data_IF_668083777074
#
_entry.id   IF_668083777074
#
_cell.length_a   1.000
_cell.length_b   1.000
_cell.length_c   1.000
_cell.angle_alpha   90.00
_cell.angle_beta   90.00
_cell.angle_gamma   90.00
#
_symmetry.space_group_name_H-M   'P 1'
#
loop_
_entity.id
_entity.type
_entity.pdbx_description
1 polymer ?
#
# COMPACT_ATOMS: atom_id res chain seq x y z
N UNK A 1 21.82 6.30 -22.95
CA UNK A 1 21.88 5.99 -21.72
C UNK A 1 20.23 5.95 -21.47
N UNK A 2 19.84 4.77 -21.48
CA UNK A 2 18.39 4.43 -21.66
C UNK A 2 17.46 5.54 -20.43
N UNK A 3 17.40 6.17 -19.92
CA UNK A 3 16.11 6.95 -18.93
C UNK A 3 15.54 5.53 -18.81
N UNK A 4 15.36 4.70 -17.79
CA UNK A 4 14.16 4.11 -17.05
C UNK A 4 12.74 4.79 -17.20
N UNK A 5 11.91 4.62 -17.54
CA UNK A 5 10.34 5.43 -17.14
C UNK A 5 10.68 5.89 -15.46
N UNK A 6 10.13 6.84 -14.89
CA UNK A 6 9.33 7.12 -13.78
C UNK A 6 8.50 6.12 -13.58
N UNK A 7 9.00 5.11 -12.83
CA UNK A 7 7.94 3.91 -12.34
C UNK A 7 6.90 4.41 -11.19
N UNK A 8 5.75 5.16 -11.46
CA UNK A 8 4.65 5.44 -10.84
C UNK A 8 4.14 4.24 -9.76
N UNK A 9 4.60 4.50 -8.43
CA UNK A 9 4.13 3.47 -7.22
C UNK A 9 3.10 3.44 -7.01
N UNK A 10 2.04 2.87 -7.78
CA UNK A 10 0.70 2.16 -7.61
C UNK A 10 0.96 0.71 -6.90
N UNK A 11 0.30 0.49 -5.66
CA UNK A 11 0.24 -0.87 -5.15
C UNK A 11 -0.05 -2.00 -6.91
N UNK A 12 0.87 -2.35 -6.74
CA UNK A 12 0.81 -3.80 -7.91
C UNK A 12 -0.06 -4.66 -7.32
N UNK A 13 -1.24 -5.29 -7.36
CA UNK A 13 -1.78 -6.42 -6.93
C UNK A 13 -1.50 -7.80 -8.37
N UNK A 14 -1.07 -8.85 -8.28
CA UNK A 14 -1.39 -9.76 -8.90
C UNK A 14 -2.24 -10.94 -8.34
N UNK A 15 -3.67 -10.49 -9.18
CA UNK A 15 -4.79 -11.46 -8.84
C UNK A 15 -5.05 -13.25 -9.67
N UNK A 16 -4.97 -13.78 -8.73
CA UNK A 16 -5.00 -15.36 -9.06
C UNK A 16 -6.76 -15.51 -8.63
N UNK A 17 -7.27 -16.08 -9.60
CA UNK A 17 -9.00 -16.46 -9.09
C UNK A 17 -9.51 -16.71 -10.90
N UNK A 18 -9.97 -18.26 -10.54
CA UNK A 18 -10.43 -18.93 -11.84
C UNK A 18 -12.05 -18.58 -11.35
N UNK A 19 -13.23 -18.05 -10.55
CA UNK A 19 -13.98 -17.44 -11.16
C UNK A 19 -14.08 -16.04 -11.43
N UNK A 20 -14.37 -16.06 -12.99
CA UNK A 20 -15.20 -14.67 -13.62
C UNK A 20 -15.19 -13.57 -12.92
N UNK A 21 -16.65 -13.81 -12.08
CA UNK A 21 -17.62 -13.11 -11.22
C UNK A 21 -16.75 -12.59 -10.03
N UNK A 22 -16.41 -13.40 -9.26
CA UNK A 22 -15.17 -13.33 -8.63
C UNK A 22 -14.16 -12.56 -8.64
N UNK A 23 -13.48 -12.60 -9.60
CA UNK A 23 -12.44 -11.76 -10.15
C UNK A 23 -12.39 -10.48 -10.30
N UNK A 24 -13.96 -10.30 -11.42
CA UNK A 24 -14.43 -9.24 -11.76
C UNK A 24 -14.56 -8.36 -10.49
N UNK A 25 -15.44 -8.45 -9.38
CA UNK A 25 -15.97 -7.83 -8.45
C UNK A 25 -14.35 -7.57 -7.35
N UNK A 26 -13.65 -8.26 -7.58
CA UNK A 26 -11.85 -7.74 -6.55
C UNK A 26 -11.19 -7.46 -7.51
N UNK A 27 -11.49 -7.05 -8.95
CA UNK A 27 -10.52 -5.84 -9.68
C UNK A 27 -11.25 -4.58 -9.76
N UNK A 28 -12.97 -4.82 -9.49
CA UNK A 28 -13.56 -3.32 -9.51
C UNK A 28 -13.35 -2.84 -8.00
N UNK A 29 -13.04 -3.56 -6.63
CA UNK A 29 -13.11 -3.71 -5.62
C UNK A 29 -11.18 -2.87 -5.03
N UNK A 30 -10.46 -3.52 -5.89
CA UNK A 30 -9.42 -3.05 -5.67
C UNK A 30 -8.93 -1.57 -6.64
N UNK A 31 -8.98 -2.13 -7.70
CA UNK A 31 -9.01 -0.84 -8.71
C UNK A 31 -9.48 0.54 -7.93
N UNK A 32 -11.09 0.36 -7.65
CA UNK A 32 -11.60 1.53 -6.37
C UNK A 32 -10.73 2.19 -5.40
N UNK A 33 -10.01 1.04 -5.06
CA UNK A 33 -9.25 1.39 -3.98
C UNK A 33 -7.81 2.22 -4.24
N UNK A 34 -7.41 1.98 -5.52
CA UNK A 34 -6.42 2.78 -6.32
C UNK A 34 -5.23 1.77 -6.28
N UNK A 35 -5.73 0.33 -6.43
CA UNK A 35 -4.49 -0.48 -6.91
C UNK A 35 -4.60 -1.27 -8.62
N UNK A 36 -3.56 -1.30 -9.11
CA UNK A 36 -3.00 -1.62 -10.60
C UNK A 36 -2.90 -3.43 -10.11
N UNK A 37 -3.99 -4.17 -11.01
CA UNK A 37 -4.09 -5.31 -11.01
C UNK A 37 -3.88 -5.69 -11.99
N UNK A 38 -3.18 -7.03 -12.44
CA UNK A 38 -2.68 -7.83 -13.35
C UNK A 38 -3.31 -9.27 -13.11
N UNK A 39 -4.40 -10.22 -13.82
CA UNK A 39 -5.11 -10.84 -13.26
C UNK A 39 -4.97 -11.92 -14.04
N UNK A 40 -5.05 -13.13 -13.48
CA UNK A 40 -4.98 -14.68 -14.48
C UNK A 40 -5.94 -15.37 -13.56
N UNK A 41 -6.73 -16.55 -14.17
CA UNK A 41 -7.42 -17.32 -14.28
C UNK A 41 -6.31 -18.86 -13.89
N UNK A 42 -5.06 -19.21 -13.94
CA UNK A 42 -4.41 -19.96 -13.69
C UNK A 42 -3.52 -20.10 -12.75
N UNK A 43 -3.12 -20.92 -12.12
CA UNK A 43 -2.14 -21.10 -11.03
C UNK A 43 -0.97 -20.87 -11.44
N UNK A 44 -0.63 -22.03 -12.65
CA UNK A 44 0.66 -21.64 -13.34
C UNK A 44 1.57 -20.66 -14.29
N UNK A 45 0.27 -19.78 -14.58
CA UNK A 45 0.44 -18.64 -14.72
C UNK A 45 0.50 -17.24 -13.89
N UNK A 46 0.25 -17.69 -12.50
CA UNK A 46 0.32 -17.37 -11.75
C UNK A 46 1.75 -17.50 -10.81
N UNK A 47 2.09 -18.24 -11.16
CA UNK A 47 3.12 -18.88 -10.44
C UNK A 47 4.62 -18.01 -11.58
N UNK A 48 4.55 -18.09 -12.49
CA UNK A 48 5.15 -17.72 -13.50
C UNK A 48 5.37 -16.11 -13.50
N UNK A 49 4.15 -15.57 -13.96
CA UNK A 49 4.08 -13.99 -13.27
C UNK A 49 4.68 -12.95 -12.45
N UNK A 50 4.39 -14.45 -11.15
CA UNK A 50 4.96 -13.58 -9.87
C UNK A 50 6.22 -14.12 -9.34
N UNK A 51 6.89 -14.76 -10.53
CA UNK A 51 8.29 -15.01 -10.71
C UNK A 51 9.13 -13.76 -11.46
N UNK A 52 8.05 -13.52 -12.20
CA UNK A 52 8.74 -12.48 -13.21
C UNK A 52 9.07 -11.05 -13.16
N UNK A 53 7.96 -10.64 -12.33
CA UNK A 53 7.45 -9.19 -11.86
C UNK A 53 7.35 -8.77 -10.66
N UNK A 54 7.85 -7.59 -10.34
CA UNK A 54 7.56 -7.12 -8.93
C UNK A 54 6.45 -6.74 -8.56
N UNK A 55 5.43 -7.76 -7.45
CA UNK A 55 4.12 -6.76 -6.76
C UNK A 55 4.34 -6.53 -5.43
N UNK A 56 3.89 -5.72 -4.91
CA UNK A 56 3.37 -5.44 -3.40
C UNK A 56 2.68 -6.62 -3.04
N UNK A 57 1.93 -7.52 -3.34
CA UNK A 57 1.20 -8.37 -2.94
C UNK A 57 0.87 -9.45 -3.88
N UNK A 58 0.35 -10.63 -3.66
CA UNK A 58 -0.26 -11.29 -4.46
C UNK A 58 -1.43 -11.84 -3.71
N UNK A 59 -2.61 -11.87 -4.40
CA UNK A 59 -4.28 -12.10 -4.14
C UNK A 59 -4.23 -13.81 -4.55
N UNK A 60 -4.13 -15.10 -3.81
CA UNK A 60 -4.38 -15.88 -4.49
C UNK A 60 -5.54 -16.83 -4.23
N UNK A 61 -6.65 -17.37 -4.75
CA UNK A 61 -7.53 -18.41 -4.59
C UNK A 61 -6.71 -19.79 -4.65
N UNK A 62 -7.31 -20.53 -3.66
CA UNK A 62 -6.52 -21.85 -3.36
C UNK A 62 -7.22 -22.76 -4.18
N UNK A 63 -8.52 -22.54 -4.97
CA UNK A 63 -9.32 -24.00 -5.95
C UNK A 63 -9.01 -23.17 -7.36
N UNK A 64 -8.30 -23.71 -7.33
CA UNK A 64 -7.80 -23.20 -9.40
C UNK A 64 -7.76 -24.25 -9.88
N UNK A 65 -7.88 -24.10 -11.14
CA UNK A 65 -8.76 -25.20 -12.05
C UNK A 65 -7.11 -26.02 -12.36
N UNK A 66 -6.29 -25.35 -12.65
CA UNK A 66 -4.91 -26.62 -12.89
C UNK A 66 -4.25 -26.95 -11.91
N UNK A 67 -3.90 -26.19 -10.79
CA UNK A 67 -3.03 -26.49 -9.78
C UNK A 67 -3.57 -25.82 -8.27
N UNK A 68 -3.46 -26.74 -7.60
CA UNK A 68 -3.77 -26.34 -6.01
C UNK A 68 -2.82 -24.99 -5.25
N UNK A 69 -3.46 -23.77 -5.13
CA UNK A 69 -3.38 -22.30 -4.55
C UNK A 69 -2.55 -22.88 -3.15
N UNK A 70 -1.92 -23.87 -2.84
CA UNK A 70 -1.41 -24.40 -2.32
C UNK A 70 -0.26 -24.63 -2.34
N UNK A 71 0.48 -25.15 -3.71
CA UNK A 71 1.11 -25.37 -4.64
C UNK A 71 1.46 -24.33 -5.19
N UNK A 72 1.23 -23.48 -5.54
CA UNK A 72 1.64 -22.17 -6.30
C UNK A 72 2.17 -21.10 -5.34
N UNK A 73 2.13 -21.25 -3.88
CA UNK A 73 2.29 -20.57 -2.69
C UNK A 73 3.62 -21.27 -2.62
N UNK A 74 3.74 -22.70 -2.74
CA UNK A 74 4.91 -23.52 -1.89
C UNK A 74 6.04 -23.08 -3.06
N UNK A 75 5.29 -23.44 -4.60
CA UNK A 75 6.41 -22.89 -5.28
C UNK A 75 6.77 -21.62 -5.51
N UNK A 76 6.32 -20.80 -5.29
CA UNK A 76 6.78 -19.12 -5.09
C UNK A 76 8.21 -18.98 -4.09
N UNK A 77 7.06 -19.61 -2.91
CA UNK A 77 8.36 -19.57 -2.20
C UNK A 77 9.95 -20.22 -2.02
N UNK A 78 9.68 -21.17 -2.57
CA UNK A 78 10.91 -22.37 -3.32
C UNK A 78 11.95 -21.66 -4.25
N UNK A 79 11.15 -20.94 -5.00
CA UNK A 79 11.72 -19.71 -6.10
C UNK A 79 12.31 -18.21 -5.35
N UNK A 80 12.71 -18.50 -3.82
CA UNK A 80 12.54 -17.19 -2.98
C UNK A 80 12.11 -15.98 -3.39
N UNK A 81 10.68 -16.23 -4.29
CA UNK A 81 9.89 -15.04 -4.15
C UNK A 81 9.07 -14.80 -2.61
N UNK A 82 9.63 -13.12 -1.92
CA UNK A 82 9.44 -12.65 -1.32
C UNK A 82 8.03 -12.00 -0.95
N UNK A 83 7.56 -11.48 -1.98
CA UNK A 83 6.11 -10.98 -2.28
C UNK A 83 5.30 -11.47 -1.67
N UNK A 84 4.42 -10.85 -0.30
CA UNK A 84 3.41 -11.11 0.52
C UNK A 84 2.48 -11.96 -0.39
N UNK A 85 1.93 -12.61 0.57
CA UNK A 85 0.35 -13.16 -0.22
C UNK A 85 -0.55 -13.12 0.46
N UNK A 86 -1.76 -13.19 0.44
CA UNK A 86 -3.06 -13.23 0.68
C UNK A 86 -3.83 -14.33 0.42
N UNK A 87 -4.42 -15.31 0.76
CA UNK A 87 -4.92 -16.40 0.39
C UNK A 87 -6.62 -15.75 0.72
N UNK A 88 -7.37 -16.06 -0.91
CA UNK A 88 -8.76 -16.16 -0.36
C UNK A 88 -9.46 -17.75 0.38
N UNK A 89 -9.89 -17.65 0.35
CA UNK A 89 -10.35 -19.58 0.87
C UNK A 89 -11.96 -19.25 0.72
N UNK A 90 -12.65 -20.13 0.33
CA UNK A 90 -14.29 -20.75 0.67
C UNK A 90 -13.92 -21.77 1.83
N UNK A 91 -12.90 -22.21 2.86
CA UNK A 91 -12.96 -23.31 4.06
C UNK A 91 -13.06 -22.21 4.97
N UNK A 92 -14.05 -22.48 6.09
CA UNK A 92 -13.77 -21.75 7.58
C UNK A 92 -12.31 -22.09 8.44
N UNK A 93 -12.67 -20.74 9.04
CA UNK A 93 -11.18 -20.04 9.73
C UNK A 93 -10.98 -21.40 10.72
N UNK A 94 -11.05 -22.86 10.84
CA UNK A 94 -10.87 -24.27 11.52
C UNK A 94 -10.50 -24.75 10.90
N UNK A 95 -10.83 -24.85 9.30
CA UNK A 95 -9.74 -25.91 8.60
C UNK A 95 -8.62 -25.11 7.90
N UNK A 96 -9.04 -23.88 7.91
CA UNK A 96 -7.63 -23.28 7.34
C UNK A 96 -6.31 -22.67 8.07
N UNK A 97 -6.85 -23.28 9.61
CA UNK A 97 -5.50 -23.08 10.63
C UNK A 97 -5.32 -24.52 10.94
N UNK A 98 -5.93 -25.20 10.28
CA UNK A 98 -4.69 -26.96 10.66
C UNK A 98 -4.13 -27.03 8.89
N UNK A 99 -4.19 -26.44 7.88
CA UNK A 99 -3.57 -26.53 6.90
C UNK A 99 -2.56 -25.50 6.35
N UNK A 100 -2.80 -24.44 7.50
CA UNK A 100 -2.03 -23.08 7.11
C UNK A 100 -0.93 -22.71 8.02
N UNK A 101 -0.73 -23.62 8.99
CA UNK A 101 0.28 -23.40 9.54
C UNK A 101 1.67 -23.95 9.28
N UNK A 102 2.40 -23.29 8.57
CA UNK A 102 3.77 -23.42 7.57
C UNK A 102 3.77 -23.43 6.05
N UNK A 103 2.57 -22.87 5.50
CA UNK A 103 2.65 -22.79 4.46
C UNK A 103 3.76 -21.33 3.53
N UNK A 104 3.53 -20.29 4.38
CA UNK A 104 4.29 -19.18 4.04
C UNK A 104 3.42 -18.01 3.24
N UNK A 105 1.85 -18.33 3.58
CA UNK A 105 0.98 -17.19 3.16
C UNK A 105 1.21 -16.18 4.68
N UNK A 106 0.91 -14.61 4.15
CA UNK A 106 0.80 -13.83 5.40
C UNK A 106 -0.37 -13.49 5.56
N UNK A 107 -1.58 -13.82 5.43
CA UNK A 107 -2.75 -13.90 5.55
C UNK A 107 -3.51 -14.58 4.76
N UNK A 108 -4.59 -15.00 5.40
CA UNK A 108 -6.52 -15.51 5.16
C UNK A 108 -7.13 -14.87 5.22
N UNK A 109 -8.15 -14.51 4.35
CA UNK A 109 -9.55 -13.94 4.00
C UNK A 109 -10.34 -14.86 3.22
N UNK A 110 -11.41 -15.51 4.11
CA UNK A 110 -12.48 -16.27 3.63
C UNK A 110 -14.24 -15.70 2.93
N UNK A 111 -14.09 -15.91 1.49
CA UNK A 111 -15.69 -16.17 0.94
C UNK A 111 -16.36 -16.45 1.70
N UNK A 112 -17.81 -15.76 1.65
CA UNK A 112 -17.79 -14.18 0.88
C UNK A 112 -16.89 -13.25 1.91
N UNK A 113 -16.50 -11.79 1.39
CA UNK A 113 -15.90 -10.92 2.30
C UNK A 113 -16.63 -9.18 1.31
N UNK A 114 -15.94 -8.70 1.88
CA UNK A 114 -16.83 -7.17 1.66
C UNK A 114 -15.04 -6.36 1.45
N UNK A 115 -15.68 -5.07 0.08
CA UNK A 115 -14.31 -4.31 -0.15
C UNK A 115 -13.68 -3.83 1.31
N UNK A 116 -14.73 -3.55 1.70
CA UNK A 116 -13.32 -3.05 3.27
C UNK A 116 -12.21 -4.30 4.06
N UNK A 117 -12.91 -4.60 3.99
CA UNK A 117 -12.19 -6.14 5.22
C UNK A 117 -10.60 -6.27 4.11
N UNK A 118 -11.33 -6.76 2.52
CA UNK A 118 -10.43 -6.96 1.84
C UNK A 118 -8.80 -6.17 1.41
N UNK A 119 -9.38 -4.79 1.33
CA UNK A 119 -8.59 -3.49 0.88
C UNK A 119 -7.53 -3.18 2.17
N UNK A 120 -8.28 -3.65 3.67
CA UNK A 120 -7.68 -3.32 4.77
C UNK A 120 -6.59 -4.36 5.02
N UNK A 121 -6.97 -5.56 4.81
CA UNK A 121 -5.91 -6.66 4.99
C UNK A 121 -4.83 -6.52 4.10
N UNK A 122 -4.73 -6.09 2.91
CA UNK A 122 -3.83 -5.93 1.94
C UNK A 122 -2.88 -4.75 1.74
N UNK A 123 -3.43 -3.61 3.06
CA UNK A 123 -2.67 -2.84 2.96
C UNK A 123 -1.92 -3.10 4.31
N UNK A 124 -2.40 -3.93 5.46
CA UNK A 124 -1.69 -4.58 6.37
C UNK A 124 -0.50 -5.35 6.09
N UNK A 125 -0.72 -6.19 5.30
CA UNK A 125 0.29 -7.03 5.14
C UNK A 125 1.37 -6.76 4.22
N UNK A 126 1.15 -5.50 3.03
CA UNK A 126 1.91 -4.97 2.60
C UNK A 126 2.94 -3.87 3.56
N UNK A 127 2.60 -3.71 4.43
CA UNK A 127 2.98 -2.60 5.54
C UNK A 127 3.84 -3.27 5.95
N UNK A 128 3.49 -4.43 7.02
CA UNK A 128 3.92 -5.30 7.59
C UNK A 128 5.67 -6.00 6.65
N UNK A 129 5.31 -6.18 5.20
CA UNK A 129 6.50 -6.40 4.39
C UNK A 129 7.30 -5.72 4.43
N UNK A 130 7.12 -4.53 4.46
CA UNK A 130 8.14 -3.31 4.01
C UNK A 130 8.80 -2.93 6.08
N UNK A 131 8.47 -3.76 6.66
CA UNK A 131 9.07 -3.03 7.55
C UNK A 131 8.51 -2.55 8.89
N UNK A 132 7.21 -2.45 8.60
CA UNK A 132 6.37 -1.47 9.76
C UNK A 132 5.02 -2.54 10.20
N UNK A 133 5.73 -2.88 11.36
CA UNK A 133 4.48 -3.78 11.97
C UNK A 133 3.47 -2.94 13.07
N UNK A 134 3.96 -1.91 12.89
CA UNK A 134 2.86 -1.11 13.45
C UNK A 134 1.73 -0.32 12.60
N UNK A 135 0.38 -0.28 12.64
CA UNK A 135 -0.46 0.68 11.98
C UNK A 135 -0.07 2.00 12.12
N UNK A 136 0.77 2.38 12.71
CA UNK A 136 1.12 4.01 13.11
C UNK A 136 2.57 4.29 13.03
N UNK A 137 2.37 5.47 12.01
CA UNK A 137 3.78 5.49 11.38
C UNK A 137 4.18 6.85 12.28
N UNK A 138 5.53 6.35 12.76
CA UNK A 138 5.97 8.50 13.57
C UNK A 138 6.94 8.72 12.76
N UNK A 139 6.42 10.44 12.89
CA UNK A 139 7.75 10.84 12.27
C UNK A 139 7.91 12.07 13.73
N UNK A 140 8.85 12.24 14.65
CA UNK A 140 8.95 13.09 15.54
C UNK A 140 7.66 13.08 16.74
N UNK A 141 7.02 14.26 16.68
CA UNK A 141 5.57 13.97 17.09
C UNK A 141 4.26 13.97 16.27
N UNK A 142 4.58 13.61 15.29
CA UNK A 142 3.52 13.52 14.14
C UNK A 142 3.22 12.03 14.50
N UNK A 143 1.98 11.25 14.07
CA UNK A 143 1.67 10.64 13.85
C UNK A 143 0.67 10.25 12.93
N UNK A 144 0.99 8.90 11.90
CA UNK A 144 -0.12 8.94 10.92
C UNK A 144 -0.49 7.47 11.33
N UNK A 145 -2.25 7.19 12.03
CA UNK A 145 -2.78 5.74 11.81
C UNK A 145 -2.92 5.51 10.96
N UNK A 146 -2.80 4.56 9.97
CA UNK A 146 -3.08 3.84 8.69
C UNK A 146 -3.97 3.13 8.35
N UNK A 147 -4.44 2.34 9.69
CA UNK A 147 -6.30 1.55 10.20
C UNK A 147 -7.33 2.66 10.40
N UNK A 148 -6.92 3.35 11.29
CA UNK A 148 -7.76 4.55 11.32
C UNK A 148 -8.28 5.68 10.78
N UNK A 149 -7.05 5.72 9.83
CA UNK A 149 -7.17 6.78 8.80
C UNK A 149 -6.71 8.17 9.64
N UNK A 150 -6.09 8.42 10.51
CA UNK A 150 -6.37 9.29 11.16
C UNK A 150 -4.97 9.98 10.87
N UNK A 151 -4.35 11.50 11.50
CA UNK A 151 -3.06 12.15 12.08
C UNK A 151 -3.17 12.93 13.23
N UNK A 152 -2.23 12.71 13.88
CA UNK A 152 -2.22 13.26 15.71
C UNK A 152 -0.73 14.36 15.08
N UNK A 153 -0.83 15.34 15.92
CA UNK A 153 0.95 15.54 16.29
C UNK A 153 0.76 16.29 17.94
N UNK A 154 1.62 15.30 18.45
CA UNK A 154 1.41 15.65 19.86
C UNK A 154 0.41 15.02 20.54
N UNK A 155 -0.10 14.11 20.38
CA UNK A 155 -1.25 13.09 20.91
C UNK A 155 -2.55 14.13 19.89
N UNK A 156 -2.27 15.02 19.74
CA UNK A 156 -3.26 16.18 18.84
C UNK A 156 -4.01 15.90 17.67
N UNK A 157 -5.46 15.85 17.46
CA UNK A 157 -6.12 14.96 16.55
C UNK A 157 -5.93 16.51 15.00
N UNK A 158 -5.16 16.00 14.22
CA UNK A 158 -5.42 16.46 13.13
C UNK A 158 -6.48 16.60 11.89
N UNK A 159 -7.35 17.28 11.32
CA UNK A 159 -8.52 16.92 10.51
C UNK A 159 -8.12 17.01 9.46
N UNK A 160 -8.22 15.99 8.52
CA UNK A 160 -8.31 15.36 7.41
C UNK A 160 -9.00 15.43 6.45
N UNK A 161 -8.85 16.12 5.18
CA UNK A 161 -9.84 15.86 4.34
C UNK A 161 -9.45 14.03 3.42
N UNK A 162 -9.91 13.27 2.79
CA UNK A 162 -9.56 12.27 2.45
C UNK A 162 -8.21 12.39 1.28
N UNK A 163 -8.12 13.43 0.76
CA UNK A 163 -7.53 13.83 -0.24
C UNK A 163 -5.97 13.96 0.47
N UNK A 164 -6.33 15.20 1.54
CA UNK A 164 -4.88 14.85 2.32
C UNK A 164 -4.25 14.48 3.20
N UNK A 165 -5.75 13.38 3.85
CA UNK A 165 -4.66 12.32 4.30
C UNK A 165 -4.17 11.40 3.55
N UNK A 166 -4.71 10.87 2.02
CA UNK A 166 -3.88 10.15 1.21
C UNK A 166 -2.67 10.74 0.98
N UNK A 167 -1.82 11.80 0.89
CA UNK A 167 -1.17 12.99 0.71
C UNK A 167 0.00 12.44 2.09
N UNK A 168 -0.64 11.88 3.52
CA UNK A 168 -0.14 11.99 4.26
C UNK A 168 0.65 10.24 4.80
N UNK A 169 -0.54 10.00 4.54
CA UNK A 169 -0.44 8.29 4.44
C UNK A 169 0.97 8.24 3.05
N UNK A 170 0.98 8.56 2.14
CA UNK A 170 2.05 8.10 0.93
C UNK A 170 3.49 9.13 1.56
N UNK A 171 2.60 10.13 2.34
CA UNK A 171 4.77 10.63 2.70
C UNK A 171 4.65 10.06 3.98
N UNK A 172 4.14 9.69 4.82
CA UNK A 172 4.64 8.91 5.81
C UNK A 172 5.04 7.39 5.35
N UNK A 173 4.39 6.41 4.74
CA UNK A 173 5.14 4.99 3.96
C UNK A 173 6.43 5.56 3.18
N UNK A 174 6.57 6.72 2.73
CA UNK A 174 7.63 6.97 2.51
C UNK A 174 8.78 7.60 3.20
N UNK A 175 8.60 8.07 4.19
CA UNK A 175 9.20 8.98 5.09
C UNK A 175 10.89 8.71 4.88
N UNK A 176 11.40 10.29 4.59
CA UNK A 176 13.20 10.72 4.04
C UNK A 176 12.66 10.31 2.55
N UNK A 177 11.82 9.87 2.08
CA UNK A 177 11.99 9.75 0.27
C UNK A 177 11.58 11.13 -0.23
N UNK A 178 11.97 11.65 -1.17
CA UNK A 178 11.29 12.97 -1.91
C UNK A 178 10.18 12.22 -3.05
N UNK A 179 8.72 12.88 -3.18
CA UNK A 179 8.09 12.53 -3.97
C UNK A 179 7.80 13.16 -4.61
N UNK A 180 7.58 13.02 -5.95
CA UNK A 180 7.03 14.08 -7.11
C UNK A 180 5.76 14.13 -7.09
N UNK A 181 5.49 15.77 -7.64
CA UNK A 181 3.48 16.03 -7.73
C UNK A 181 2.85 14.68 -8.81
N UNK A 182 3.67 14.01 -9.71
CA UNK A 182 3.11 13.19 -10.13
C UNK A 182 2.86 11.59 -9.59
N UNK A 183 3.45 11.55 -8.63
CA UNK A 183 3.74 9.97 -7.76
C UNK A 183 1.89 10.74 -7.04
N UNK A 184 1.90 11.97 -6.37
CA UNK A 184 1.13 11.96 -5.21
C UNK A 184 -0.39 12.14 -6.61
N UNK A 185 -0.32 12.40 -7.36
CA UNK A 185 -1.65 12.87 -8.40
C UNK A 185 -2.12 11.46 -8.48
N UNK A 186 -1.14 10.54 -9.11
CA UNK A 186 -1.98 9.12 -9.35
C UNK A 186 -2.19 8.44 -7.81
N UNK A 187 -1.63 8.73 -6.99
CA UNK A 187 -2.07 7.54 -5.60
C UNK A 187 -3.58 8.64 -5.15
N UNK A 188 -3.53 9.46 -5.68
CA UNK A 188 -4.92 10.26 -5.19
C UNK A 188 -6.08 10.38 -6.48
N UNK A 189 -5.57 9.70 -7.82
CA UNK A 189 -6.80 9.93 -8.78
C UNK A 189 -6.73 8.79 -9.86
N UNK A 190 -5.84 7.81 -9.38
CA UNK A 190 -5.44 6.21 -10.26
C UNK A 190 -5.26 7.03 -12.22
N UNK A 191 -4.77 8.01 -12.63
CA UNK A 191 -5.27 8.00 -13.96
C UNK A 191 -6.59 8.46 -14.46
N UNK A 192 -7.18 8.81 -13.75
CA UNK A 192 -8.98 9.04 -14.04
C UNK A 192 -9.10 10.50 -13.79
N UNK A 193 -9.63 11.51 -14.96
CA UNK A 193 -9.96 12.66 -14.42
C UNK A 193 -8.59 13.35 -13.23
N UNK A 194 -7.46 13.14 -13.81
CA UNK A 194 -6.05 13.20 -12.88
C UNK A 194 -6.47 15.75 -13.56
N UNK A 195 -6.56 16.13 -12.07
CA UNK A 195 -6.33 17.81 -12.31
C UNK A 195 -5.15 17.81 -12.67
N UNK A 196 -4.66 19.42 -12.73
CA UNK A 196 -3.44 19.97 -12.93
C UNK A 196 -2.45 19.42 -11.45
N UNK A 197 -1.10 19.12 -12.27
CA UNK A 197 0.13 19.03 -10.93
C UNK A 197 0.00 19.86 -9.99
N UNK A 198 -0.39 21.42 -10.03
CA UNK A 198 -0.67 22.38 -8.91
C UNK A 198 -1.71 22.12 -8.08
N UNK A 199 -1.96 21.03 -8.15
CA UNK A 199 -3.46 20.57 -6.60
C UNK A 199 -2.31 20.05 -5.75
N UNK A 200 -1.48 19.50 -6.38
CA UNK A 200 -0.33 18.67 -5.03
C UNK A 200 0.11 20.24 -4.19
N UNK A 201 0.47 21.43 -4.72
CA UNK A 201 0.71 22.32 -4.24
C UNK A 201 -0.11 22.80 -3.15
N UNK A 202 -1.10 22.95 -3.35
CA UNK A 202 -2.72 23.35 -2.93
C UNK A 202 -2.96 22.92 -1.10
N UNK A 203 -3.02 21.36 -1.80
CA UNK A 203 -3.49 20.29 -1.02
C UNK A 203 -1.86 20.62 0.05
N UNK A 204 -0.68 20.26 -0.02
CA UNK A 204 0.68 20.35 0.73
C UNK A 204 0.19 21.89 1.78
N UNK A 205 -0.10 23.30 0.71
CA UNK A 205 -0.20 24.08 1.71
C UNK A 205 -1.24 24.31 2.71
N UNK A 206 -2.16 23.38 2.50
CA UNK A 206 -3.43 23.16 3.64
C UNK A 206 -2.91 22.13 4.53
N UNK A 207 -2.33 21.14 3.89
CA UNK A 207 -1.50 20.74 5.28
C UNK A 207 -0.67 20.47 6.74
N UNK A 208 0.29 21.39 5.75
CA UNK A 208 1.11 22.39 6.20
C UNK A 208 0.82 23.49 7.32
N UNK A 209 -0.84 24.33 7.07
CA UNK A 209 -1.29 24.87 7.77
C UNK A 209 -1.85 24.37 8.89
N UNK A 210 -2.67 23.03 8.29
CA UNK A 210 -3.35 22.20 9.76
C UNK A 210 -2.16 21.44 10.42
N UNK A 211 -1.47 21.35 9.81
CA UNK A 211 -0.14 20.43 10.58
C UNK A 211 0.25 21.65 11.48
N UNK A 212 0.68 22.87 11.24
CA UNK A 212 1.56 23.93 12.32
C UNK A 212 0.26 24.47 13.33
N UNK A 213 -1.38 24.56 12.92
CA UNK A 213 -2.12 25.06 13.91
C UNK A 213 -2.60 24.05 14.92
N UNK A 214 -1.58 22.84 15.00
CA UNK A 214 -1.83 22.17 16.37
C UNK A 214 0.04 21.71 17.05
N UNK A 215 0.70 21.84 16.14
CA UNK A 215 2.18 21.75 16.53
C UNK A 215 2.76 23.17 16.56
N UNK A 216 3.96 23.14 17.41
CA UNK A 216 4.56 24.51 17.54
C UNK A 216 5.12 25.36 16.51
N UNK A 217 4.39 25.05 15.48
CA UNK A 217 5.26 25.82 13.76
C UNK A 217 5.97 24.54 13.87
N UNK A 218 6.12 23.46 13.89
CA UNK A 218 7.12 22.47 13.59
C UNK A 218 6.31 21.99 11.91
N UNK A 219 7.78 22.30 10.66
CA UNK A 219 8.26 21.82 9.44
C UNK A 219 7.91 20.32 9.01
N UNK A 220 6.96 19.89 9.39
CA UNK A 220 7.12 18.25 9.04
C UNK A 220 7.40 17.92 7.46
N UNK A 221 6.78 18.31 6.64
CA UNK A 221 6.41 18.23 5.03
C UNK A 221 7.36 19.26 4.24
N UNK A 222 8.30 19.33 4.02
CA UNK A 222 9.83 19.96 3.16
C UNK A 222 9.73 19.99 1.62
N UNK A 223 9.90 21.02 0.96
CA UNK A 223 10.10 20.84 -0.52
C UNK A 223 11.22 20.80 -0.75
N UNK A 224 11.53 20.18 -1.75
CA UNK A 224 12.61 19.51 -2.71
C UNK A 224 12.37 20.64 -4.12
N UNK A 225 13.18 21.44 -4.27
CA UNK A 225 13.00 22.49 -5.57
C UNK A 225 13.24 21.69 -6.33
N UNK A 226 12.28 22.00 -7.26
CA UNK A 226 12.24 20.88 -8.66
C UNK A 226 11.81 19.46 -8.71
N UNK A 227 11.88 18.92 -7.61
CA UNK A 227 11.64 17.51 -7.40
C UNK A 227 10.55 17.28 -6.49
N UNK A 228 9.79 18.11 -5.80
CA UNK A 228 8.15 17.47 -5.36
C UNK A 228 8.59 17.75 -3.26
N UNK A 229 7.53 16.99 -3.05
CA UNK A 229 7.98 16.68 -1.34
C UNK A 229 8.65 15.68 -0.32
N UNK A 230 9.16 16.02 0.51
CA UNK A 230 9.45 14.76 1.47
C UNK A 230 8.84 15.00 2.91
N UNK A 231 8.74 13.67 3.61
CA UNK A 231 8.40 14.00 4.81
C UNK A 231 9.80 13.92 5.80
N UNK A 232 9.87 14.81 6.87
CA UNK A 232 11.16 14.45 7.60
C UNK A 232 10.62 14.85 9.09
N UNK A 233 10.88 14.49 10.22
CA UNK A 233 11.15 14.59 11.76
C UNK A 233 11.96 16.42 11.70
N UNK A 234 11.35 17.15 12.78
CA UNK A 234 12.01 18.34 12.45
C UNK A 234 13.22 18.31 13.23
N UNK A 235 13.10 17.32 14.40
CA UNK A 235 14.17 17.27 15.64
C UNK A 235 15.39 16.86 14.74
N UNK A 236 15.44 15.83 13.86
CA UNK A 236 15.91 15.08 13.11
C UNK A 236 16.65 15.65 12.26
N UNK A 237 17.22 17.08 11.71
CA UNK A 237 18.52 17.77 10.74
C UNK A 237 18.94 18.28 11.57
N UNK A 238 18.62 18.45 13.29
CA UNK A 238 19.94 19.37 14.31
C UNK A 238 20.79 18.17 14.44
N UNK A 239 20.46 17.06 14.66
CA UNK A 239 21.62 15.68 14.98
C UNK A 239 22.79 15.62 13.87
N UNK A 240 22.33 15.98 12.64
CA UNK A 240 23.36 15.70 11.54
C UNK A 240 24.18 16.87 11.28
N UNK A 241 23.91 18.13 11.78
CA UNK A 241 24.59 19.16 11.80
C UNK A 241 25.88 19.17 12.77
N UNK A 242 25.52 18.52 14.15
CA UNK A 242 26.39 18.32 15.10
C UNK A 242 27.13 17.29 15.29
N UNK A 243 27.38 15.95 14.81
CA UNK A 243 28.24 15.36 14.18
C UNK A 243 29.29 15.28 12.91
#
# INVERSE_FOLDING_TARGET
MFELPNRVFEMRVLLVEDDPTTSKSIEMMLSSAGMVLDVTDLGEDGLEIGKLYDYDIIVLDLMLPDIDGYEVLRRLRSAKVETPVLILSGLTESEQKVKGLGTGADDYLTKPFNKNELVARIHAIVRRSKGHSESIIRTGKLSVNLDGRTVEVDDKPVHLTGKEYGIMELLSLRQGTTLTKEMFLNHLYNGMDEPELKIIDVFVCKLRKKLAAVSDEEVYIHTVWGRGYVLRDPDGDEKLASA
#
